data_IF_230361176724
#
_entry.id   IF_230361176724
#
_cell.length_a   1.000
_cell.length_b   1.000
_cell.length_c   1.000
_cell.angle_alpha   90.00
_cell.angle_beta   90.00
_cell.angle_gamma   90.00
#
_symmetry.space_group_name_H-M   'P 1'
#
loop_
_entity.id
_entity.type
_entity.pdbx_description
1 polymer ?
#
# COMPACT_ATOMS: atom_id res chain seq x y z
N UNK A 1 7.28 7.45 7.86
CA UNK A 1 6.52 6.92 8.61
C UNK A 1 6.47 6.84 10.03
N UNK A 2 6.13 7.56 11.01
CA UNK A 2 5.77 8.12 12.10
C UNK A 2 5.04 6.87 12.90
N UNK A 3 4.49 6.13 12.69
CA UNK A 3 3.83 5.15 13.58
C UNK A 3 3.64 3.84 12.97
N UNK A 4 4.81 3.61 12.03
CA UNK A 4 5.11 1.82 11.66
C UNK A 4 6.31 2.11 11.16
N UNK A 5 6.88 0.97 12.12
CA UNK A 5 8.36 0.09 12.63
C UNK A 5 8.64 -1.03 12.28
N UNK A 6 9.63 -0.95 10.92
CA UNK A 6 10.35 -2.47 10.44
C UNK A 6 11.22 -2.73 10.91
N UNK A 7 10.93 -3.95 11.41
CA UNK A 7 12.07 -4.92 12.07
C UNK A 7 12.55 -5.58 10.99
N UNK A 8 13.84 -5.61 11.07
CA UNK A 8 14.81 -6.93 9.85
C UNK A 8 15.10 -8.03 10.00
N UNK A 9 14.85 -9.18 9.76
CA UNK A 9 15.03 -10.82 10.44
C UNK A 9 15.78 -11.10 9.24
N UNK A 10 17.07 -11.03 9.18
CA UNK A 10 18.36 -11.68 8.36
C UNK A 10 19.07 -12.70 8.60
N UNK A 11 18.57 -13.06 9.73
CA UNK A 11 19.57 -14.11 10.50
C UNK A 11 19.20 -15.44 9.04
N UNK A 12 18.54 -15.47 8.37
CA UNK A 12 17.90 -16.47 6.94
C UNK A 12 18.66 -15.86 5.75
N UNK A 13 19.10 -14.91 5.79
CA UNK A 13 19.67 -14.08 4.44
C UNK A 13 19.81 -13.03 4.65
N UNK A 14 20.60 -12.15 3.94
CA UNK A 14 20.08 -11.00 3.75
C UNK A 14 19.06 -10.00 2.64
N UNK A 15 18.52 -9.19 2.94
CA UNK A 15 17.10 -8.13 1.92
C UNK A 15 18.19 -7.20 2.06
N UNK A 16 19.46 -6.47 1.54
CA UNK A 16 19.90 -5.01 1.51
C UNK A 16 20.02 -5.13 0.65
N UNK A 17 20.15 -5.72 -0.41
CA UNK A 17 19.43 -5.14 -1.95
C UNK A 17 18.17 -4.52 -2.37
N UNK A 18 17.05 -5.13 -1.81
CA UNK A 18 15.85 -4.85 -1.72
C UNK A 18 15.19 -3.73 -0.48
N UNK A 19 16.40 -3.56 0.11
CA UNK A 19 15.89 -2.40 1.59
C UNK A 19 15.20 -1.52 1.36
N UNK A 20 16.47 -0.27 0.18
CA UNK A 20 15.74 0.86 -0.28
C UNK A 20 14.15 0.97 -1.11
N UNK A 21 14.11 0.22 -1.81
CA UNK A 21 12.57 -0.13 -2.32
C UNK A 21 11.31 -0.54 -1.91
N UNK A 22 11.83 -1.22 -0.48
CA UNK A 22 10.79 -2.15 0.29
C UNK A 22 10.71 -1.11 1.19
N UNK A 23 11.48 0.10 1.94
CA UNK A 23 11.02 0.99 2.65
C UNK A 23 10.28 1.93 1.96
N UNK A 24 10.76 2.22 0.75
CA UNK A 24 10.16 3.42 -0.06
C UNK A 24 8.51 2.88 -0.50
N UNK A 25 8.15 1.90 -0.98
CA UNK A 25 6.99 0.82 -0.74
C UNK A 25 6.20 1.08 0.53
N UNK A 26 6.24 0.91 1.87
CA UNK A 26 6.16 1.04 2.87
C UNK A 26 5.57 2.55 3.45
N UNK A 27 6.29 3.55 2.84
CA UNK A 27 6.30 5.01 3.00
C UNK A 27 5.33 5.46 2.33
N UNK A 28 5.38 4.47 1.18
CA UNK A 28 3.87 5.18 0.03
C UNK A 28 2.91 4.28 0.45
N UNK A 29 2.84 3.30 1.33
CA UNK A 29 2.06 2.64 1.55
C UNK A 29 1.14 3.07 2.78
N UNK A 30 2.10 3.83 3.44
CA UNK A 30 1.54 4.78 4.94
C UNK A 30 0.98 5.35 4.21
N UNK A 31 1.47 6.25 3.54
CA UNK A 31 0.57 7.88 2.93
C UNK A 31 -0.47 7.51 2.24
N UNK A 32 -0.98 6.26 1.52
CA UNK A 32 -2.69 5.59 0.80
C UNK A 32 -3.22 5.37 2.05
N UNK A 33 -3.05 4.63 3.10
CA UNK A 33 -3.71 4.28 3.99
C UNK A 33 -4.04 5.34 5.04
N UNK A 34 -3.18 6.86 4.88
CA UNK A 34 -3.11 8.01 5.18
C UNK A 34 -4.48 8.73 4.59
N UNK A 35 -5.00 8.35 3.21
CA UNK A 35 -5.83 8.83 2.87
C UNK A 35 -7.12 9.18 3.26
N UNK A 36 -7.63 8.29 4.29
CA UNK A 36 -8.78 7.55 4.91
C UNK A 36 -8.55 7.60 6.11
N UNK A 37 -7.97 7.12 6.78
CA UNK A 37 -8.02 6.90 8.30
C UNK A 37 -6.13 7.21 8.93
N UNK A 38 -5.88 8.10 10.02
CA UNK A 38 -4.84 8.01 11.00
C UNK A 38 -4.62 6.54 10.85
N UNK A 39 -3.22 5.96 10.22
CA UNK A 39 -2.39 4.94 10.14
C UNK A 39 -2.12 4.13 11.77
N UNK A 40 -2.75 3.06 11.87
CA UNK A 40 -2.59 2.28 13.21
C UNK A 40 -1.04 2.42 13.31
N UNK A 41 -0.71 2.34 15.04
CA UNK A 41 1.12 2.07 15.63
C UNK A 41 1.07 0.48 14.93
N UNK A 42 2.40 0.15 13.69
CA UNK A 42 2.45 -1.08 13.34
C UNK A 42 4.20 -1.71 13.83
N UNK A 43 4.05 -2.78 14.20
CA UNK A 43 5.62 -3.15 14.20
C UNK A 43 5.20 -4.34 12.87
N UNK A 44 6.14 -3.73 11.63
CA UNK A 44 6.10 -5.17 10.56
C UNK A 44 7.64 -5.81 11.03
N UNK A 45 7.31 -7.18 10.84
CA UNK A 45 8.68 -8.02 10.45
C UNK A 45 8.65 -8.13 8.97
N UNK A 46 10.02 -7.63 8.51
CA UNK A 46 10.56 -8.13 7.05
C UNK A 46 11.25 -9.12 7.39
N UNK A 47 10.96 -10.43 6.10
CA UNK A 47 11.85 -11.52 6.44
C UNK A 47 11.76 -12.38 5.02
N UNK A 48 13.36 -12.82 4.96
CA UNK A 48 13.59 -14.06 3.80
C UNK A 48 13.40 -14.92 4.52
N UNK A 49 12.61 -15.83 3.85
CA UNK A 49 12.03 -16.79 4.30
C UNK A 49 11.39 -17.77 2.79
N UNK A 50 13.05 -18.42 1.75
CA UNK A 50 12.65 -19.16 0.66
C UNK A 50 12.11 -20.15 0.75
N UNK A 51 10.65 -20.66 -0.21
CA UNK A 51 10.00 -21.44 0.00
C UNK A 51 8.81 -21.47 1.04
N UNK A 52 8.68 -19.52 1.59
CA UNK A 52 7.41 -19.47 2.71
C UNK A 52 6.85 -18.17 1.67
N UNK A 53 6.64 -18.21 0.59
CA UNK A 53 5.87 -17.48 -0.20
C UNK A 53 4.98 -17.91 -1.03
N UNK A 54 4.21 -16.33 -1.31
CA UNK A 54 3.14 -17.17 -2.52
C UNK A 54 3.67 -17.48 -4.18
N UNK A 55 3.45 -19.03 -4.38
CA UNK A 55 4.89 -18.93 -5.72
C UNK A 55 4.49 -17.93 -7.17
N UNK A 56 3.11 -17.72 -7.03
CA UNK A 56 3.27 -16.58 -8.19
C UNK A 56 3.50 -15.14 -7.82
N UNK A 57 4.01 -15.40 -6.70
CA UNK A 57 4.29 -13.79 -6.31
C UNK A 57 5.62 -13.32 -5.55
N UNK A 58 6.42 -14.61 -5.08
CA UNK A 58 7.56 -14.21 -4.38
C UNK A 58 7.53 -13.62 -3.40
N UNK A 59 6.25 -13.04 -2.83
CA UNK A 59 6.05 -12.55 -1.35
C UNK A 59 4.72 -13.18 -0.69
N UNK A 60 4.68 -12.42 0.79
CA UNK A 60 3.49 -13.56 1.64
C UNK A 60 3.01 -12.46 2.85
N UNK A 61 2.34 -12.03 2.81
CA UNK A 61 1.71 -10.30 4.27
C UNK A 61 1.05 -11.71 5.28
N UNK A 62 0.96 -11.45 6.36
CA UNK A 62 0.60 -11.93 7.51
C UNK A 62 0.39 -11.42 8.26
N UNK A 63 -0.43 -10.70 8.84
CA UNK A 63 -1.38 -10.16 10.42
C UNK A 63 -1.10 -11.26 11.67
N UNK A 64 -0.66 -10.94 12.41
CA UNK A 64 -1.13 -11.28 13.45
C UNK A 64 -1.51 -10.88 14.78
N UNK A 65 -1.63 -9.61 15.20
CA UNK A 65 -2.38 -9.24 15.99
C UNK A 65 -2.66 -7.96 15.14
N UNK A 66 -3.52 -7.35 16.06
CA UNK A 66 -3.71 -5.47 15.95
C UNK A 66 -2.52 -4.53 15.40
N UNK A 67 -1.44 -5.01 16.17
CA UNK A 67 -0.25 -4.13 15.81
C UNK A 67 0.74 -4.79 15.49
N UNK A 68 0.60 -5.97 14.94
CA UNK A 68 1.96 -6.52 14.10
C UNK A 68 1.30 -7.63 12.81
N UNK A 69 2.38 -7.03 11.45
CA UNK A 69 2.15 -8.46 10.66
C UNK A 69 3.63 -8.73 10.31
N UNK A 70 3.89 -9.37 9.36
CA UNK A 70 5.04 -9.33 8.21
C UNK A 70 4.48 -9.55 6.96
N UNK A 71 5.90 -9.08 6.52
CA UNK A 71 6.30 -9.45 5.21
C UNK A 71 7.33 -10.10 4.65
N UNK A 72 6.65 -11.53 4.57
CA UNK A 72 7.87 -12.86 3.89
C UNK A 72 8.12 -12.34 2.66
N UNK A 73 9.51 -12.10 1.90
CA UNK A 73 10.00 -12.08 0.78
C UNK A 73 10.75 -13.44 0.13
N UNK A 74 10.68 -14.14 -0.73
CA UNK A 74 11.86 -14.27 -1.19
C UNK A 74 13.04 -14.35 -2.56
N UNK A 75 13.84 -14.06 -2.23
CA UNK A 75 14.46 -13.03 -3.61
C UNK A 75 14.80 -14.19 -4.45
N UNK A 76 14.68 -15.53 -4.12
CA UNK A 76 15.26 -16.68 -4.98
C UNK A 76 14.12 -16.53 -6.14
N UNK A 77 13.17 -16.22 -5.59
CA UNK A 77 11.54 -16.62 -6.65
C UNK A 77 11.72 -15.72 -7.37
N UNK A 78 11.87 -16.12 -9.46
CA UNK A 78 11.90 -15.23 -10.61
C UNK A 78 10.59 -14.16 -10.45
N UNK A 79 9.26 -14.75 -9.58
CA UNK A 79 8.35 -13.76 -9.46
C UNK A 79 8.32 -12.38 -8.70
N UNK A 80 9.11 -11.97 -7.77
CA UNK A 80 9.14 -11.53 -6.96
C UNK A 80 9.56 -9.78 -7.31
N UNK A 81 10.23 -9.62 -8.30
CA UNK A 81 10.52 -8.47 -8.78
C UNK A 81 9.95 -7.86 -9.91
N UNK A 82 9.40 -8.91 -10.49
CA UNK A 82 7.69 -8.57 -11.37
C UNK A 82 6.54 -8.52 -10.79
N UNK A 83 6.58 -8.87 -9.61
CA UNK A 83 5.28 -8.16 -8.43
C UNK A 83 5.92 -7.27 -7.57
N UNK A 84 7.13 -6.55 -7.55
CA UNK A 84 7.47 -5.57 -6.98
C UNK A 84 6.98 -3.99 -7.70
N UNK A 85 7.41 -4.32 -9.01
CA UNK A 85 7.23 -3.49 -10.44
C UNK A 85 5.54 -3.32 -10.78
N UNK A 86 4.89 -3.84 -10.17
CA UNK A 86 3.57 -4.21 -10.56
C UNK A 86 2.65 -3.94 -9.71
N UNK A 87 3.15 -3.19 -8.50
CA UNK A 87 2.06 -2.39 -7.27
C UNK A 87 1.89 -3.85 -6.44
N UNK A 88 2.50 -5.31 -6.59
CA UNK A 88 1.32 -6.19 -5.68
C UNK A 88 2.11 -6.28 -4.43
N UNK A 89 3.01 -5.23 -3.67
CA UNK A 89 3.84 -5.56 -2.58
C UNK A 89 2.96 -4.28 -1.45
N UNK A 90 2.89 -3.34 -2.49
CA UNK A 90 1.82 -2.07 -2.15
C UNK A 90 0.39 -2.53 -1.62
N UNK A 91 -0.33 -3.43 -2.50
CA UNK A 91 -1.75 -3.86 -2.57
C UNK A 91 -1.33 -4.84 -1.52
N UNK A 92 -0.39 -5.63 -1.43
CA UNK A 92 0.01 -6.56 0.38
C UNK A 92 -0.18 -5.76 1.35
N UNK A 93 0.85 -4.54 1.19
CA UNK A 93 0.51 -3.75 2.63
C UNK A 93 -0.39 -3.20 3.09
N UNK A 94 -1.39 -2.75 2.11
CA UNK A 94 -2.46 -1.99 2.40
C UNK A 94 -3.69 -3.30 2.42
N UNK A 95 -3.29 -4.48 2.37
CA UNK A 95 -4.02 -5.62 2.73
C UNK A 95 -3.93 -5.81 4.08
N UNK A 96 -2.50 -6.29 4.37
CA UNK A 96 -2.30 -6.61 5.72
C UNK A 96 -2.61 -5.63 6.84
N UNK A 97 -2.42 -4.33 6.46
CA UNK A 97 -2.54 -3.26 7.30
C UNK A 97 -4.85 -2.95 7.93
N UNK A 98 -5.18 -3.77 7.05
CA UNK A 98 -6.84 -3.88 6.83
C UNK A 98 -6.75 -5.56 7.69
N UNK A 99 -6.44 -6.35 8.25
CA UNK A 99 -6.50 -7.22 8.58
C UNK A 99 -6.00 -6.87 10.17
N UNK A 100 -4.79 -6.59 10.60
CA UNK A 100 -4.86 -5.45 11.74
C UNK A 100 -5.89 -4.87 12.41
N UNK A 101 -6.29 -3.87 11.31
CA UNK A 101 -7.65 -3.03 12.16
C UNK A 101 -8.91 -4.19 12.22
N UNK A 102 -8.78 -4.98 11.41
CA UNK A 102 -10.18 -6.00 11.50
C UNK A 102 -9.64 -6.59 12.89
N UNK A 103 -8.59 -7.48 13.32
CA UNK A 103 -8.33 -7.71 14.24
C UNK A 103 -8.60 -6.88 15.56
N UNK A 104 -7.94 -5.57 15.27
CA UNK A 104 -8.86 -4.98 16.53
C UNK A 104 -10.04 -4.13 16.97
N UNK A 105 -10.56 -4.64 15.84
CA UNK A 105 -12.44 -4.63 16.25
C UNK A 105 -13.12 -6.13 16.08
N UNK A 106 -13.68 -6.41 14.90
CA UNK A 106 -14.71 -7.75 14.99
C UNK A 106 -14.08 -8.66 15.40
N UNK A 107 -12.71 -9.18 14.66
CA UNK A 107 -11.84 -9.95 14.37
C UNK A 107 -12.04 -10.29 13.13
N UNK A 108 -11.10 -11.57 12.49
CA UNK A 108 -11.04 -12.29 11.47
C UNK A 108 -12.14 -13.11 11.49
N UNK A 109 -12.57 -13.39 12.33
CA UNK A 109 -13.83 -14.64 11.71
C UNK A 109 -12.70 -16.24 12.53
N UNK A 110 -14.09 -17.01 12.94
CA UNK A 110 -13.80 -18.20 13.31
C UNK A 110 -14.66 -19.32 12.37
N UNK A 111 -15.09 -18.72 11.22
CA UNK A 111 -16.34 -19.85 10.26
C UNK A 111 -15.50 -19.23 9.15
N UNK A 112 -15.20 -20.54 8.04
CA UNK A 112 -15.09 -20.24 6.80
C UNK A 112 -15.66 -18.91 6.46
N UNK A 113 -17.05 -18.77 6.72
CA UNK A 113 -18.00 -17.70 5.94
C UNK A 113 -17.50 -16.11 6.19
N UNK A 114 -17.53 -16.32 7.74
CA UNK A 114 -16.88 -14.99 8.36
C UNK A 114 -15.18 -14.72 7.55
N UNK A 115 -14.41 -16.01 7.72
CA UNK A 115 -13.06 -15.60 6.85
C UNK A 115 -13.13 -14.74 5.62
N UNK A 116 -14.14 -15.86 4.50
CA UNK A 116 -14.38 -14.95 3.02
C UNK A 116 -14.61 -13.58 2.80
N UNK A 117 -15.48 -13.12 4.41
CA UNK A 117 -16.00 -11.92 4.47
C UNK A 117 -15.02 -11.17 4.87
N UNK A 118 -14.06 -11.00 5.57
CA UNK A 118 -12.95 -10.47 6.48
C UNK A 118 -11.89 -10.46 4.99
N UNK A 119 -11.61 -11.48 4.21
CA UNK A 119 -10.48 -11.36 3.06
C UNK A 119 -11.52 -10.36 1.85
N UNK A 120 -12.72 -10.58 1.63
CA UNK A 120 -13.33 -10.14 0.79
C UNK A 120 -13.21 -8.11 1.08
N UNK A 121 -13.44 -8.00 2.77
CA UNK A 121 -13.55 -6.74 3.04
C UNK A 121 -11.88 -6.40 2.91
N UNK A 122 -10.92 -6.58 2.98
CA UNK A 122 -9.62 -6.41 2.75
C UNK A 122 -9.82 -6.05 1.22
N UNK A 123 -9.70 -7.05 0.54
CA UNK A 123 -9.45 -6.58 -1.34
C UNK A 123 -10.16 -5.59 -1.70
N UNK A 124 -11.43 -5.34 -0.71
CA UNK A 124 -12.46 -3.53 -0.75
C UNK A 124 -11.95 -2.69 -0.66
N UNK A 125 -11.07 -3.13 0.87
CA UNK A 125 -10.61 -1.59 1.24
C UNK A 125 -9.26 -1.22 0.21
N UNK A 126 -8.37 -1.67 -0.27
CA UNK A 126 -7.61 -2.31 -0.99
C UNK A 126 -7.83 -1.33 -2.31
N UNK A 127 -8.61 -1.87 -3.27
CA UNK A 127 -9.64 -1.51 -4.36
C UNK A 127 -10.29 -0.25 -4.01
N UNK A 128 -10.33 0.07 -2.96
CA UNK A 128 -10.91 1.77 -2.52
C UNK A 128 -9.92 2.34 -2.39
N UNK A 129 -9.31 2.34 -1.64
CA UNK A 129 -7.82 3.22 -1.57
C UNK A 129 -6.94 3.94 -2.65
N UNK A 130 -6.52 2.29 -3.83
CA UNK A 130 -6.00 2.74 -4.78
C UNK A 130 -6.77 2.99 -5.93
N UNK A 131 -8.02 2.67 -5.99
CA UNK A 131 -8.64 3.41 -7.12
C UNK A 131 -9.14 4.78 -7.31
N UNK A 132 -9.18 5.83 -6.03
CA UNK A 132 -9.18 6.60 -5.80
C UNK A 132 -7.51 7.76 -6.55
N UNK A 133 -7.60 7.75 -7.53
CA UNK A 133 -6.45 8.49 -8.23
C UNK A 133 -5.86 9.69 -7.32
N UNK A 134 -4.83 10.32 -6.93
CA UNK A 134 -4.25 11.27 -6.39
C UNK A 134 -4.58 12.67 -7.22
N UNK A 135 -6.00 13.39 -6.92
CA UNK A 135 -6.03 14.81 -7.72
C UNK A 135 -4.57 15.41 -7.63
N UNK A 136 -4.26 15.48 -8.65
CA UNK A 136 -3.29 16.52 -8.85
C UNK A 136 -3.14 18.20 -8.32
N UNK A 137 -2.16 17.93 -7.18
CA UNK A 137 -2.31 19.27 -6.61
C UNK A 137 -1.67 20.28 -7.67
N UNK A 138 -2.64 20.60 -8.22
CA UNK A 138 -1.96 21.41 -9.38
C UNK A 138 -2.55 22.49 -10.43
N UNK A 139 -4.24 21.46 -10.34
CA UNK A 139 -5.51 22.32 -11.10
C UNK A 139 -6.17 23.18 -10.92
N UNK A 140 -5.34 24.31 -10.27
CA UNK A 140 -6.48 25.59 -10.19
C UNK A 140 -6.94 25.78 -11.61
N UNK A 141 -8.26 25.35 -11.57
CA UNK A 141 -8.44 26.27 -12.84
C UNK A 141 -8.70 27.70 -12.77
N UNK A 142 -7.58 28.37 -13.23
CA UNK A 142 -8.15 29.87 -13.31
C UNK A 142 -9.76 30.00 -14.23
N UNK A 143 -10.37 30.61 -14.37
CA UNK A 143 -11.94 31.27 -14.79
C UNK A 143 -10.80 31.69 -15.79
N UNK A 144 -10.62 31.64 -17.40
CA UNK A 144 -10.76 32.19 -18.69
C UNK A 144 -11.47 33.59 -18.34
N UNK A 145 -10.46 34.70 -18.23
CA UNK A 145 -11.16 36.02 -18.77
C UNK A 145 -10.87 35.65 -20.03
N UNK A 146 -11.88 36.07 -20.27
CA UNK A 146 -11.85 36.98 -22.14
C UNK A 146 -11.46 37.91 -22.01
N UNK A 147 -10.20 38.66 -21.93
CA UNK A 147 -10.09 39.72 -22.46
C UNK A 147 -9.97 40.23 -23.86
N UNK A 148 -10.89 40.69 -24.57
CA UNK A 148 -10.89 41.70 -26.00
C UNK A 148 -10.73 43.32 -25.14
N UNK A 149 -9.65 43.54 -26.14
CA UNK A 149 -8.99 44.76 -25.85
C UNK A 149 -9.09 45.24 -27.05
N UNK A 150 -9.56 46.48 -27.45
CA UNK A 150 -9.86 46.96 -28.41
C UNK A 150 -8.83 47.71 -29.33
N UNK A 151 -9.60 48.42 -30.88
CA UNK A 151 -8.64 49.05 -31.20
C UNK A 151 -9.99 49.80 -32.71
N UNK A 152 -10.29 50.85 -32.19
CA UNK A 152 -10.13 52.09 -33.04
C UNK A 152 -10.77 52.15 -34.33
N UNK A 153 -11.52 53.47 -34.60
CA UNK A 153 -12.38 54.11 -35.70
C UNK A 153 -11.09 54.56 -36.84
N UNK A 154 -11.86 54.16 -38.09
CA UNK A 154 -11.70 55.32 -39.27
C UNK A 154 -12.65 55.04 -39.99
N UNK A 155 -13.35 56.56 -40.22
CA UNK A 155 -14.47 57.12 -41.15
C UNK A 155 -13.60 57.86 -41.93
N UNK A 156 -14.15 58.23 -43.33
CA UNK A 156 -14.88 58.54 -43.65
C UNK A 156 -16.16 58.50 -44.76
#
# INVERSE_FOLDING_TARGET
>A
MDAWTLHWLEASGSLAELRSDLIGEFDAAYKTVSRLIPPPRLDVLIQRLPGETIPEMGLLGRAYRSTIFSMTLDPDNPNLLPSLRTGTLHRQIVHEVHHCLRIAGPGYGWTLGEALVSEGLAGQFVRHLLGKRPRALGERRYPRRSSSFPGRPEDP
#
